data_IF_779755164991
#
_entry.id   IF_779755164991
#
_cell.length_a   1.000
_cell.length_b   1.000
_cell.length_c   1.000
_cell.angle_alpha   90.00
_cell.angle_beta   90.00
_cell.angle_gamma   90.00
#
_symmetry.space_group_name_H-M   'P 1'
#
loop_
_entity.id
_entity.type
_entity.pdbx_description
1 polymer ?
#
# COMPACT_ATOMS: atom_id res chain seq x y z
N UNK A 1 32.44 12.42 34.32
CA UNK A 1 30.90 12.70 34.65
C UNK A 1 30.83 13.21 32.89
N UNK A 2 31.10 14.23 32.28
CA UNK A 2 30.63 14.86 30.80
C UNK A 2 30.75 13.84 30.14
N UNK A 3 31.97 13.43 29.86
CA UNK A 3 32.18 12.34 29.18
C UNK A 3 31.41 11.28 28.77
N UNK A 4 31.21 10.73 29.88
CA UNK A 4 30.30 9.32 30.30
C UNK A 4 29.08 9.79 29.94
N UNK A 5 28.20 10.99 30.20
CA UNK A 5 26.87 11.49 29.51
C UNK A 5 27.38 11.65 28.07
N UNK A 6 28.18 12.24 27.40
CA UNK A 6 28.27 12.01 25.76
C UNK A 6 28.00 10.50 25.55
N UNK A 7 28.80 10.04 26.01
CA UNK A 7 29.11 8.38 25.67
C UNK A 7 27.44 7.83 25.75
N UNK A 8 26.94 7.40 26.99
CA UNK A 8 25.38 7.94 27.07
C UNK A 8 24.51 8.50 25.57
N UNK A 9 24.59 9.36 25.20
CA UNK A 9 24.16 9.81 24.01
C UNK A 9 24.43 9.42 23.32
N UNK A 10 25.57 8.72 22.67
CA UNK A 10 25.72 8.18 21.26
C UNK A 10 25.32 6.95 21.49
N UNK A 11 24.66 6.39 22.00
CA UNK A 11 23.58 5.20 22.57
C UNK A 11 22.86 5.68 22.32
N UNK A 12 21.80 6.86 22.06
CA UNK A 12 20.89 6.49 21.75
C UNK A 12 20.48 7.15 20.16
N UNK A 13 21.46 7.13 19.32
CA UNK A 13 21.60 7.64 18.11
C UNK A 13 20.92 6.39 17.02
N UNK A 14 20.79 5.10 17.27
CA UNK A 14 19.99 3.90 16.88
C UNK A 14 18.81 4.34 16.93
N UNK A 15 18.17 4.50 18.02
CA UNK A 15 17.02 4.66 18.25
C UNK A 15 16.15 5.77 17.91
N UNK A 16 16.57 7.01 17.40
CA UNK A 16 16.43 8.09 16.62
C UNK A 16 16.11 7.91 14.98
N UNK A 17 17.49 6.51 14.50
CA UNK A 17 17.07 6.37 12.97
C UNK A 17 16.08 5.27 13.32
N UNK A 18 15.55 4.66 14.31
CA UNK A 18 14.53 3.60 14.31
C UNK A 18 13.26 4.25 13.53
N UNK A 19 13.01 5.30 13.91
CA UNK A 19 12.28 6.28 13.17
C UNK A 19 11.76 6.95 11.94
N UNK A 20 13.06 6.82 11.08
CA UNK A 20 13.50 7.00 9.47
C UNK A 20 13.08 5.45 8.76
N UNK A 21 12.60 4.25 9.79
CA UNK A 21 13.28 3.02 8.75
C UNK A 21 11.90 2.69 8.28
N UNK A 22 10.74 3.53 8.49
CA UNK A 22 9.46 3.53 7.19
C UNK A 22 8.97 4.95 6.94
N UNK A 23 10.02 5.47 5.79
CA UNK A 23 9.29 6.39 5.09
C UNK A 23 8.07 6.50 4.69
N UNK A 24 7.40 5.22 4.83
CA UNK A 24 6.56 4.69 3.26
C UNK A 24 5.08 4.78 3.88
N UNK A 25 5.11 4.66 5.72
CA UNK A 25 3.97 5.03 6.25
C UNK A 25 2.98 3.69 6.13
N UNK A 26 3.62 2.51 5.58
CA UNK A 26 2.52 1.42 5.63
C UNK A 26 2.99 0.78 3.80
N UNK A 27 3.20 2.03 3.06
CA UNK A 27 3.50 1.64 1.78
C UNK A 27 3.76 1.17 0.92
N UNK A 28 4.46 0.38 0.00
CA UNK A 28 5.05 -0.45 -0.75
C UNK A 28 6.13 0.42 -1.32
N UNK A 29 7.29 -0.31 -1.42
CA UNK A 29 8.41 0.88 -1.99
C UNK A 29 8.22 0.16 -3.45
N UNK A 30 9.13 0.79 -4.27
CA UNK A 30 9.20 0.62 -5.84
C UNK A 30 9.74 -0.68 -6.35
N UNK A 31 10.29 -1.16 -5.41
CA UNK A 31 11.31 -2.52 -5.77
C UNK A 31 10.06 -3.69 -5.47
N UNK A 32 9.02 -3.13 -3.99
CA UNK A 32 8.05 -3.87 -3.90
C UNK A 32 7.01 -4.43 -4.72
N UNK A 33 6.54 -3.17 -5.19
CA UNK A 33 5.72 -3.01 -6.56
C UNK A 33 5.99 -3.68 -7.72
N UNK A 34 7.30 -3.84 -7.77
CA UNK A 34 7.55 -4.65 -8.92
C UNK A 34 8.05 -5.96 -8.30
N UNK A 35 7.92 -6.50 -7.42
CA UNK A 35 7.75 -7.56 -7.20
C UNK A 35 6.22 -8.63 -6.67
N UNK A 36 5.48 -7.20 -6.41
CA UNK A 36 4.04 -7.36 -6.38
C UNK A 36 3.57 -7.93 -7.97
N UNK A 37 3.83 -6.90 -8.54
CA UNK A 37 3.33 -6.85 -10.04
C UNK A 37 3.58 -8.54 -10.58
N UNK A 38 4.82 -8.80 -10.76
CA UNK A 38 4.99 -10.37 -10.96
C UNK A 38 4.16 -10.98 -10.44
N UNK A 39 4.40 -11.26 -8.81
CA UNK A 39 3.47 -11.92 -8.02
C UNK A 39 2.32 -12.27 -8.35
N UNK A 40 1.33 -11.45 -8.43
CA UNK A 40 -0.26 -11.36 -8.83
C UNK A 40 -0.33 -11.97 -10.07
N UNK A 41 0.55 -12.18 -11.33
CA UNK A 41 0.62 -13.17 -12.55
C UNK A 41 0.44 -14.38 -12.10
N UNK A 42 0.99 -14.86 -11.28
CA UNK A 42 1.52 -16.49 -10.63
C UNK A 42 0.61 -16.77 -9.17
N UNK A 43 0.22 -15.79 -8.85
CA UNK A 43 -0.60 -15.85 -7.30
C UNK A 43 -1.94 -16.88 -7.44
N UNK A 44 -2.23 -18.24 -7.03
CA UNK A 44 -3.09 -18.79 -7.02
C UNK A 44 -4.17 -18.50 -5.77
N UNK A 45 -3.39 -18.13 -4.81
CA UNK A 45 -4.23 -17.85 -3.54
C UNK A 45 -5.05 -16.70 -3.55
N UNK A 46 -6.28 -16.70 -3.92
CA UNK A 46 -6.97 -15.13 -4.21
C UNK A 46 -6.92 -14.56 -2.85
N UNK A 47 -6.72 -14.94 -1.53
CA UNK A 47 -6.81 -13.15 -0.35
C UNK A 47 -5.32 -13.05 -0.21
N UNK A 48 -4.08 -13.63 -1.03
CA UNK A 48 -2.81 -12.99 -1.03
C UNK A 48 -2.80 -12.38 -2.43
N UNK A 49 -3.20 -12.57 -3.33
CA UNK A 49 -3.66 -11.92 -4.88
C UNK A 49 -4.50 -10.98 -3.98
N UNK A 50 -5.45 -10.93 -3.59
CA UNK A 50 -6.28 -9.58 -3.42
C UNK A 50 -5.55 -8.51 -2.53
N UNK A 51 -4.78 -8.97 -1.42
CA UNK A 51 -4.03 -8.24 -0.54
C UNK A 51 -2.44 -7.83 -1.53
N UNK A 52 -2.24 -8.11 -2.54
CA UNK A 52 -1.30 -7.77 -3.40
C UNK A 52 -1.84 -6.68 -4.15
N UNK A 53 -2.53 -6.63 -4.88
CA UNK A 53 -3.73 -5.56 -5.71
C UNK A 53 -3.83 -4.83 -4.51
N UNK A 54 -4.31 -5.34 -3.83
CA UNK A 54 -4.53 -3.64 -2.59
C UNK A 54 -3.59 -2.65 -2.71
N UNK A 55 -2.52 -3.53 -2.04
CA UNK A 55 -1.48 -2.84 -1.97
C UNK A 55 -0.29 -2.71 -3.09
N UNK A 56 -0.53 -2.83 -4.34
CA UNK A 56 -0.51 -2.12 -5.79
C UNK A 56 -0.98 -1.02 -5.83
N UNK A 57 -2.74 -0.78 -5.26
CA UNK A 57 -3.92 0.33 -5.52
C UNK A 57 -3.12 1.44 -4.64
N UNK A 58 -2.48 1.33 -3.83
CA UNK A 58 -1.66 2.25 -2.96
C UNK A 58 -0.53 3.05 -3.39
N UNK A 59 -0.13 1.92 -4.08
CA UNK A 59 1.43 2.92 -4.91
C UNK A 59 0.55 3.45 -5.43
N UNK A 60 0.37 2.90 -6.87
CA UNK A 60 0.00 3.97 -8.17
C UNK A 60 -0.79 4.61 -7.70
N UNK A 61 -2.21 5.05 -6.83
CA UNK A 61 -3.49 6.00 -6.43
C UNK A 61 -3.25 7.51 -6.63
N UNK A 62 -1.94 7.88 -5.80
CA UNK A 62 -1.59 9.12 -6.01
C UNK A 62 -0.36 9.44 -7.16
N UNK A 63 -0.23 9.13 -8.01
CA UNK A 63 1.17 9.32 -9.11
C UNK A 63 0.23 9.43 -10.28
N UNK A 64 0.21 7.91 -10.66
CA UNK A 64 -0.71 6.63 -12.11
C UNK A 64 -2.48 6.71 -11.42
N UNK A 65 -2.89 7.64 -11.65
CA UNK A 65 -4.77 7.01 -10.48
C UNK A 65 -5.25 6.41 -11.19
N UNK A 66 -4.90 5.89 -13.22
CA UNK A 66 -5.86 5.24 -13.68
C UNK A 66 -5.36 3.91 -13.28
N UNK A 67 -3.88 4.05 -12.66
CA UNK A 67 -3.22 2.53 -12.37
C UNK A 67 -3.50 1.24 -11.42
N UNK A 68 -3.59 3.34 -10.20
CA UNK A 68 -4.35 2.65 -9.17
C UNK A 68 -5.73 2.32 -8.87
N UNK A 69 -6.39 2.99 -9.36
CA UNK A 69 -8.15 2.35 -9.93
C UNK A 69 -8.17 0.92 -10.68
N UNK A 70 -6.99 1.01 -11.45
CA UNK A 70 -7.01 -0.60 -12.53
C UNK A 70 -6.92 -1.66 -10.88
N UNK A 71 -5.76 -1.50 -10.16
CA UNK A 71 -5.63 -2.78 -9.13
C UNK A 71 -6.63 -2.40 -7.91
N UNK A 72 -7.31 -1.19 -7.55
CA UNK A 72 -8.62 -1.66 -6.69
C UNK A 72 -9.47 -2.48 -7.22
N UNK A 73 -10.02 -2.11 -8.21
CA UNK A 73 -10.94 -2.69 -8.99
C UNK A 73 -10.84 -4.52 -8.98
N UNK A 74 -9.89 -5.16 -9.40
CA UNK A 74 -9.47 -6.20 -9.24
C UNK A 74 -9.30 -6.86 -7.49
N UNK A 75 -8.80 -5.68 -7.02
CA UNK A 75 -9.14 -6.11 -5.38
C UNK A 75 -10.83 -6.38 -4.82
N UNK A 76 -11.19 -5.52 -5.57
CA UNK A 76 -13.05 -5.72 -5.72
C UNK A 76 -13.60 -6.83 -6.09
N UNK A 77 -13.04 -7.48 -7.30
CA UNK A 77 -13.49 -8.47 -7.69
C UNK A 77 -13.25 -9.42 -7.36
N UNK A 78 -11.95 -9.19 -6.63
CA UNK A 78 -11.03 -10.82 -5.47
C UNK A 78 -12.66 -10.92 -4.22
N UNK A 79 -12.56 -9.24 -3.37
CA UNK A 79 -13.05 -9.34 -2.46
C UNK A 79 -15.02 -9.43 -2.16
N UNK A 80 -15.31 -9.64 -3.67
CA UNK A 80 -16.83 -9.70 -3.98
C UNK A 80 -16.92 -11.53 -4.28
N UNK A 81 -15.47 -11.89 -4.96
CA UNK A 81 -15.21 -13.74 -5.25
C UNK A 81 -15.43 -14.30 -3.62
N UNK A 82 -14.75 -13.44 -2.86
CA UNK A 82 -14.33 -14.42 -1.39
C UNK A 82 -15.51 -14.14 -0.32
N UNK A 83 -16.30 -12.81 -0.29
CA UNK A 83 -17.31 -12.51 0.05
C UNK A 83 -17.06 -12.13 1.25
N UNK A 84 -15.66 -11.22 1.37
CA UNK A 84 -15.23 -10.29 2.23
C UNK A 84 -15.63 -9.00 2.17
N UNK A 85 -16.42 -8.86 3.29
CA UNK A 85 -17.61 -7.54 3.06
C UNK A 85 -16.61 -5.46 3.71
N UNK A 86 -15.37 -6.30 4.26
CA UNK A 86 -14.64 -5.49 4.72
C UNK A 86 -13.93 -4.85 3.31
N UNK A 87 -12.96 -6.19 3.03
CA UNK A 87 -12.45 -6.23 1.93
C UNK A 87 -12.79 -5.31 0.77
N UNK A 88 -14.42 -5.46 0.42
CA UNK A 88 -15.07 -4.95 -0.62
C UNK A 88 -15.60 -3.50 -0.49
N UNK A 89 -15.67 -2.48 0.91
CA UNK A 89 -15.40 -1.80 1.46
C UNK A 89 -14.59 -0.82 1.33
N UNK A 90 -12.98 -1.21 1.77
CA UNK A 90 -11.90 -1.08 1.18
C UNK A 90 -11.89 -0.39 -0.35
N UNK A 91 -12.13 -1.23 -1.44
CA UNK A 91 -11.51 -1.38 -2.47
C UNK A 91 -12.86 -0.11 -3.30
N UNK A 92 -13.87 -0.44 -2.37
CA UNK A 92 -14.96 1.29 -3.25
C UNK A 92 -14.14 2.40 -2.65
N UNK A 93 -13.91 2.43 -1.62
CA UNK A 93 -13.41 3.49 -1.05
C UNK A 93 -11.97 4.23 -1.59
N UNK A 94 -11.06 3.30 -1.99
CA UNK A 94 -9.93 3.48 -2.96
C UNK A 94 -10.27 3.70 -4.20
N UNK A 95 -10.95 3.06 -4.65
CA UNK A 95 -11.56 3.60 -6.14
C UNK A 95 -12.43 4.17 -6.32
N UNK A 96 -12.99 4.90 -5.53
CA UNK A 96 -13.78 6.08 -5.52
C UNK A 96 -12.29 7.54 -5.41
N UNK A 97 -11.62 7.15 -4.23
CA UNK A 97 -10.53 8.28 -4.54
C UNK A 97 -9.80 8.21 -5.84
N UNK A 98 -9.83 7.11 -6.49
CA UNK A 98 -8.83 7.24 -7.61
C UNK A 98 -9.69 8.15 -8.88
N UNK A 99 -11.45 7.64 -8.67
CA UNK A 99 -12.33 8.31 -9.89
C UNK A 99 -12.43 9.64 -9.47
N UNK A 100 -12.29 10.33 -8.23
CA UNK A 100 -12.47 11.92 -8.18
C UNK A 100 -10.99 12.45 -8.64
N UNK A 101 -10.21 11.42 -8.68
CA UNK A 101 -8.77 12.18 -9.10
C UNK A 101 -8.56 12.19 -10.32
N UNK A 102 -9.66 11.26 -10.92
CA UNK A 102 -9.87 11.43 -12.77
C UNK A 102 -10.48 12.15 -12.95
N UNK A 103 -11.10 12.80 -11.91
CA UNK A 103 -12.83 13.63 -12.27
C UNK A 103 -13.70 12.80 -13.01
N UNK A 104 -13.81 11.06 -12.50
CA UNK A 104 -15.10 10.60 -13.09
C UNK A 104 -15.76 10.48 -12.49
N UNK A 105 -16.83 11.75 -11.61
CA UNK A 105 -17.42 11.35 -10.43
C UNK A 105 -18.80 10.66 -10.71
N UNK A 106 -19.34 10.53 -11.81
CA UNK A 106 -20.63 10.05 -11.94
C UNK A 106 -20.29 8.41 -11.90
N UNK A 107 -18.56 7.95 -11.71
CA UNK A 107 -18.53 6.50 -11.04
C UNK A 107 -18.05 6.52 -9.68
N UNK A 108 -17.52 7.45 -9.00
CA UNK A 108 -16.98 7.94 -7.74
C UNK A 108 -17.38 7.67 -7.06
#
# INVERSE_FOLDING_TARGET
>A
MKTVLKICLLFLIPAFTMAQKDPTWGYVTAQQADSLKRSVQTEKNDTLKMAAFRSLGFYYQDFIADSGLYFHEQQLALSKKLNRKLWQADAFSQAGYCLVTLSDYMKA
#
